data_IF_946577437075
#
_entry.id   IF_946577437075
#
_cell.length_a   1.000
_cell.length_b   1.000
_cell.length_c   1.000
_cell.angle_alpha   90.00
_cell.angle_beta   90.00
_cell.angle_gamma   90.00
#
_symmetry.space_group_name_H-M   'P 1'
#
loop_
_entity.id
_entity.type
_entity.pdbx_description
1 polymer ?
#
# COMPACT_ATOMS: atom_id res chain seq x y z
N UNK A 1 15.29 2.33 -15.55
CA UNK A 1 15.23 1.99 -13.98
C UNK A 1 13.63 1.25 -14.13
N UNK A 2 12.93 2.29 -14.15
CA UNK A 2 11.32 1.76 -14.15
C UNK A 2 10.94 0.85 -14.98
N UNK A 3 10.93 0.96 -16.30
CA UNK A 3 10.94 -0.13 -17.23
C UNK A 3 11.40 -1.38 -16.99
N UNK A 4 12.62 -1.36 -16.34
CA UNK A 4 13.01 -3.03 -16.18
C UNK A 4 12.55 -3.50 -15.07
N UNK A 5 12.07 -2.55 -14.06
CA UNK A 5 11.38 -2.84 -13.01
C UNK A 5 9.90 -3.40 -13.20
N UNK A 6 9.20 -3.09 -14.66
CA UNK A 6 7.99 -4.20 -14.91
C UNK A 6 7.75 -4.47 -15.78
N UNK A 7 9.05 -4.54 -16.22
CA UNK A 7 9.67 -5.54 -17.43
C UNK A 7 8.64 -6.71 -18.15
N UNK A 8 7.91 -7.60 -16.97
CA UNK A 8 7.09 -8.23 -17.10
C UNK A 8 5.69 -7.99 -17.40
N UNK A 9 5.36 -7.45 -16.57
CA UNK A 9 4.24 -6.60 -16.82
C UNK A 9 3.64 -6.25 -18.11
N UNK A 10 4.81 -5.82 -18.82
CA UNK A 10 4.90 -4.49 -19.79
C UNK A 10 4.99 -5.75 -20.96
N UNK A 11 4.98 -6.80 -20.67
CA UNK A 11 5.10 -8.06 -22.07
C UNK A 11 3.58 -8.46 -22.12
N UNK A 12 3.06 -8.55 -20.96
CA UNK A 12 1.68 -8.48 -21.40
C UNK A 12 0.49 -7.49 -22.45
N UNK A 13 0.07 -8.24 -22.90
CA UNK A 13 -0.46 -7.24 -24.19
C UNK A 13 -1.47 -6.56 -23.47
N UNK A 14 -2.00 -6.52 -22.22
CA UNK A 14 -3.84 -5.98 -22.23
C UNK A 14 -3.43 -4.75 -21.31
N UNK A 15 -1.88 -4.86 -20.53
CA UNK A 15 -0.99 -3.81 -20.13
C UNK A 15 -0.08 -3.13 -20.99
N UNK A 16 0.88 -3.76 -21.66
CA UNK A 16 2.02 -2.75 -22.35
C UNK A 16 2.25 -1.70 -22.16
N UNK A 17 3.41 -0.89 -22.90
CA UNK A 17 3.86 -0.11 -21.97
C UNK A 17 2.66 1.45 -21.84
N UNK A 18 1.78 1.47 -22.41
CA UNK A 18 0.74 2.33 -22.46
C UNK A 18 0.01 1.97 -20.80
N UNK A 19 -0.47 0.96 -20.86
CA UNK A 19 -0.98 0.75 -19.39
C UNK A 19 -0.04 0.73 -18.08
N UNK A 20 1.43 0.07 -18.21
CA UNK A 20 2.39 0.25 -17.15
C UNK A 20 2.06 2.12 -16.92
N UNK A 21 2.68 2.96 -17.91
CA UNK A 21 2.64 4.63 -17.70
C UNK A 21 1.30 4.67 -17.37
N UNK A 22 0.02 4.20 -17.17
CA UNK A 22 -1.15 4.45 -16.50
C UNK A 22 -1.30 3.85 -15.37
N UNK A 23 -0.54 3.01 -14.40
CA UNK A 23 -0.66 2.40 -13.39
C UNK A 23 0.15 2.93 -12.71
N UNK A 24 1.61 3.71 -13.63
CA UNK A 24 2.35 5.07 -12.64
C UNK A 24 2.34 5.93 -12.13
N UNK A 25 0.72 6.30 -12.59
CA UNK A 25 0.59 7.76 -12.05
C UNK A 25 -1.25 7.18 -11.41
N UNK A 26 -1.22 6.34 -11.11
CA UNK A 26 -2.54 6.27 -9.86
C UNK A 26 -2.25 6.53 -8.46
N UNK A 27 -3.36 6.78 -7.77
CA UNK A 27 -3.25 7.11 -6.15
C UNK A 27 -4.37 6.36 -6.10
N UNK A 28 -3.56 5.34 -4.82
CA UNK A 28 -4.80 4.42 -4.19
C UNK A 28 -5.11 4.39 -2.80
N UNK A 29 -6.18 4.73 -2.32
CA UNK A 29 -6.50 4.24 -0.90
C UNK A 29 -6.91 3.06 -0.57
N UNK A 30 -6.59 2.64 0.67
CA UNK A 30 -6.57 1.63 1.33
C UNK A 30 -7.47 1.69 2.52
N UNK A 31 -8.56 1.31 3.12
CA UNK A 31 -8.85 1.64 4.24
C UNK A 31 -8.05 -0.20 4.93
N UNK A 32 -7.89 0.38 6.27
CA UNK A 32 -7.28 -1.12 6.85
C UNK A 32 -6.27 -1.59 6.33
N UNK A 33 -5.37 -2.23 7.23
CA UNK A 33 -4.11 -2.62 6.96
C UNK A 33 -3.95 -3.98 7.69
N UNK A 34 -5.28 -5.22 7.73
CA UNK A 34 -5.26 -6.33 8.15
C UNK A 34 -4.48 -7.41 6.95
N UNK A 35 -5.19 -8.45 7.08
CA UNK A 35 -5.06 -9.96 6.17
C UNK A 35 -5.10 -8.93 4.58
N UNK A 36 -6.38 -8.76 5.15
CA UNK A 36 -6.22 -8.11 3.39
C UNK A 36 -5.98 -6.73 2.64
N UNK A 37 -5.82 -5.69 3.49
CA UNK A 37 -4.78 -4.67 3.41
C UNK A 37 -3.53 -5.13 2.84
N UNK A 38 -2.69 -5.57 3.66
CA UNK A 38 -1.30 -5.62 3.49
C UNK A 38 -1.20 -6.54 2.69
N UNK A 39 -2.22 -7.25 2.21
CA UNK A 39 -1.35 -8.16 0.78
C UNK A 39 -2.10 -7.17 -0.33
N UNK A 40 -2.72 -6.65 -0.41
CA UNK A 40 -3.40 -5.76 -1.85
C UNK A 40 -2.42 -4.02 -1.82
N UNK A 41 -2.28 -4.00 -0.45
CA UNK A 41 -1.12 -2.82 -0.53
C UNK A 41 0.65 -3.47 -1.37
N UNK A 42 0.84 -4.63 -0.77
CA UNK A 42 2.24 -4.51 -1.23
C UNK A 42 2.32 -4.99 -2.34
N UNK A 43 1.08 -5.51 -2.94
CA UNK A 43 0.52 -5.71 -4.45
C UNK A 43 0.47 -4.79 -5.26
N UNK A 44 0.37 -3.57 -5.06
CA UNK A 44 -0.51 -2.42 -5.89
C UNK A 44 1.37 -1.92 -5.94
N UNK A 45 2.04 -1.97 -4.73
CA UNK A 45 3.63 -1.27 -4.41
C UNK A 45 4.22 -1.53 -5.74
N UNK A 46 4.31 -2.76 -5.73
CA UNK A 46 4.85 -4.03 -6.66
C UNK A 46 4.79 -3.23 -7.94
N UNK A 47 3.40 -3.20 -8.19
CA UNK A 47 2.58 -3.28 -9.79
C UNK A 47 3.05 -1.73 -9.88
N UNK A 48 3.61 -0.94 -9.32
CA UNK A 48 4.32 0.34 -9.45
C UNK A 48 3.42 1.38 -9.72
N UNK A 49 2.17 1.55 -8.84
CA UNK A 49 1.25 2.50 -8.78
C UNK A 49 1.83 3.75 -7.89
N UNK A 50 1.62 5.12 -7.84
CA UNK A 50 2.35 6.26 -8.06
C UNK A 50 2.63 6.67 -6.56
N UNK A 51 1.46 6.87 -6.08
CA UNK A 51 0.91 6.76 -4.58
C UNK A 51 -0.30 6.06 -4.16
N UNK A 52 0.45 5.78 -2.76
CA UNK A 52 -0.61 5.10 -1.40
C UNK A 52 -0.98 5.72 -0.35
N UNK A 53 -2.08 5.87 -0.52
CA UNK A 53 -3.07 6.47 1.07
C UNK A 53 -3.57 4.86 1.65
N UNK A 54 -2.85 4.91 3.09
CA UNK A 54 -3.26 4.03 4.16
C UNK A 54 -3.69 4.32 5.24
N UNK A 55 -4.80 4.15 5.74
CA UNK A 55 -5.54 4.49 7.11
C UNK A 55 -5.66 3.18 8.35
N UNK A 56 -5.52 3.06 9.14
CA UNK A 56 -5.49 2.12 10.33
C UNK A 56 -5.46 2.62 11.27
N UNK A 57 -6.45 2.33 12.68
CA UNK A 57 -6.11 2.85 13.92
C UNK A 57 -5.44 1.69 14.68
N UNK A 58 -4.95 0.44 14.53
CA UNK A 58 -4.68 -0.53 15.18
C UNK A 58 -2.71 -0.56 15.05
N UNK A 59 -2.70 -1.13 16.25
CA UNK A 59 -1.06 -1.81 16.80
C UNK A 59 -0.56 -2.93 15.81
N UNK A 60 0.29 -3.49 15.83
CA UNK A 60 0.61 -4.77 15.40
C UNK A 60 0.48 -5.82 16.64
N UNK A 61 0.23 -6.82 16.33
CA UNK A 61 0.32 -7.81 17.95
C UNK A 61 0.58 -8.86 17.37
N UNK A 62 0.94 -9.48 18.49
CA UNK A 62 1.70 -11.45 17.61
C UNK A 62 0.50 -12.03 17.39
N UNK A 63 -0.72 -11.64 17.38
CA UNK A 63 -1.65 -12.54 16.63
C UNK A 63 -2.19 -12.53 15.44
N UNK A 64 -1.46 -11.30 14.46
CA UNK A 64 -1.50 -10.91 13.58
C UNK A 64 -0.42 -11.66 12.85
N UNK A 65 0.39 -11.64 13.53
CA UNK A 65 1.21 -12.45 12.49
C UNK A 65 1.48 -13.85 11.68
N UNK A 66 0.16 -14.48 11.68
CA UNK A 66 0.46 -15.56 11.10
C UNK A 66 -0.38 -15.12 9.73
N UNK A 67 -0.93 -13.98 9.42
CA UNK A 67 -1.70 -13.72 8.18
C UNK A 67 -1.41 -12.37 7.81
N UNK A 68 -0.89 -11.48 8.45
CA UNK A 68 -0.76 -10.24 8.02
C UNK A 68 0.68 -9.79 7.64
N UNK A 69 1.22 -10.55 6.37
CA UNK A 69 2.65 -10.85 6.04
C UNK A 69 3.68 -9.90 6.24
N UNK A 70 3.09 -8.85 6.23
CA UNK A 70 4.08 -7.33 5.83
C UNK A 70 4.28 -7.10 7.37
N UNK A 71 4.18 -7.65 8.42
CA UNK A 71 4.61 -7.47 9.67
C UNK A 71 5.50 -8.33 10.22
N UNK A 72 6.55 -8.28 11.44
CA UNK A 72 7.67 -9.19 11.84
C UNK A 72 7.72 -9.00 13.31
N UNK A 73 7.67 -9.81 13.84
CA UNK A 73 8.14 -9.91 15.53
C UNK A 73 8.45 -8.74 16.02
N UNK A 74 9.55 -8.08 15.73
CA UNK A 74 10.33 -6.58 15.34
C UNK A 74 8.97 -5.62 15.67
N UNK A 75 8.19 -5.42 14.54
CA UNK A 75 7.05 -4.71 14.38
C UNK A 75 6.30 -4.49 16.04
N UNK A 76 5.75 -5.81 16.27
CA UNK A 76 5.35 -6.64 17.29
C UNK A 76 5.40 -6.33 19.01
N UNK A 77 6.93 -6.04 18.59
CA UNK A 77 7.79 -5.93 19.82
C UNK A 77 7.75 -4.93 20.24
N UNK A 78 7.87 -4.08 19.16
CA UNK A 78 8.15 -2.19 19.38
C UNK A 78 6.58 -1.54 19.86
N UNK A 79 5.43 -2.39 18.99
CA UNK A 79 3.95 -2.26 19.81
C UNK A 79 3.50 -0.75 18.13
N UNK A 80 4.33 -1.25 17.25
CA UNK A 80 3.94 0.03 16.17
C UNK A 80 2.45 -0.22 15.51
N UNK A 81 2.18 1.04 15.31
CA UNK A 81 0.72 1.37 14.37
C UNK A 81 1.04 0.56 12.94
N UNK A 82 -0.05 -0.02 12.51
CA UNK A 82 0.15 -1.07 11.58
C UNK A 82 0.67 0.02 10.16
N UNK A 83 -0.01 1.34 10.09
CA UNK A 83 0.72 2.37 8.93
C UNK A 83 1.90 2.41 9.12
N UNK A 84 2.84 2.73 10.12
CA UNK A 84 4.19 2.80 10.31
C UNK A 84 5.14 1.44 9.89
N UNK A 85 4.68 0.64 10.26
CA UNK A 85 5.48 -0.68 9.80
C UNK A 85 4.83 -0.92 8.66
N UNK A 86 3.69 -0.53 7.91
CA UNK A 86 3.64 -0.71 6.56
C UNK A 86 4.09 -0.18 5.81
N UNK A 87 4.62 1.34 6.10
CA UNK A 87 5.07 2.17 5.34
C UNK A 87 6.71 1.90 5.19
N UNK A 88 7.28 1.56 6.29
CA UNK A 88 8.75 1.05 6.19
C UNK A 88 9.26 -0.14 5.13
N UNK A 89 8.08 -0.88 5.53
CA UNK A 89 7.85 -2.26 4.83
C UNK A 89 8.41 -1.89 3.34
N UNK A 90 6.87 -1.58 2.98
CA UNK A 90 6.81 -1.14 1.57
C UNK A 90 7.80 -0.13 0.79
N UNK A 91 8.45 0.67 1.44
CA UNK A 91 9.47 2.08 0.88
C UNK A 91 10.47 0.79 0.83
N UNK A 92 10.53 -0.17 1.75
CA UNK A 92 11.99 -1.25 1.22
C UNK A 92 11.77 -2.15 0.18
N UNK A 93 10.89 -2.25 -0.26
CA UNK A 93 10.03 -2.58 -1.36
C UNK A 93 10.22 -1.79 -2.60
N UNK A 94 10.21 -0.51 -2.82
CA UNK A 94 10.36 0.40 -3.39
C UNK A 94 10.10 1.52 -2.70
N UNK A 95 11.90 2.09 -2.87
CA UNK A 95 11.83 3.05 -2.53
C UNK A 95 11.53 4.31 -2.78
N UNK A 96 10.96 4.77 -3.87
CA UNK A 96 10.34 6.01 -4.23
C UNK A 96 8.86 6.11 -4.43
N UNK A 97 8.57 4.82 -3.44
CA UNK A 97 6.83 5.03 -3.70
C UNK A 97 6.32 6.37 -2.58
N UNK A 98 5.39 7.11 -3.24
CA UNK A 98 4.86 8.05 -2.26
C UNK A 98 3.45 7.56 -1.08
N UNK A 99 3.90 7.91 0.07
CA UNK A 99 2.77 7.40 1.03
C UNK A 99 2.57 8.07 2.14
N UNK A 100 1.17 8.08 2.27
CA UNK A 100 0.59 8.89 3.21
C UNK A 100 0.13 8.31 3.92
N UNK A 101 0.17 8.24 5.43
CA UNK A 101 -0.18 7.42 6.33
C UNK A 101 -1.10 8.29 7.45
N UNK A 102 -2.24 7.34 8.13
CA UNK A 102 -3.33 8.08 8.91
C UNK A 102 -3.61 7.42 10.44
N UNK A 103 -2.93 7.41 11.19
CA UNK A 103 -3.75 6.64 12.57
C UNK A 103 -4.99 7.17 12.87
N UNK A 104 -5.68 6.58 12.00
CA UNK A 104 -7.52 6.85 12.27
C UNK A 104 -8.29 6.00 12.30
N UNK A 105 -9.41 6.75 12.68
CA UNK A 105 -11.00 5.64 12.53
C UNK A 105 -11.49 6.09 11.08
N UNK A 106 -11.86 5.56 10.48
CA UNK A 106 -12.64 5.52 9.03
C UNK A 106 -14.07 5.87 9.12
N UNK A 107 -14.46 7.21 8.94
CA UNK A 107 -15.88 7.71 8.75
C UNK A 107 -16.60 7.99 7.53
N UNK A 108 -17.61 8.39 6.85
CA UNK A 108 -18.18 8.96 5.77
C UNK A 108 -17.78 10.34 5.74
N UNK A 109 -17.30 11.04 6.77
CA UNK A 109 -16.28 12.56 6.40
C UNK A 109 -14.85 11.98 6.04
N UNK A 110 -14.08 11.35 6.48
CA UNK A 110 -12.97 10.71 5.87
C UNK A 110 -12.80 10.39 4.24
N UNK A 111 -13.56 9.61 4.30
CA UNK A 111 -14.18 9.06 2.97
C UNK A 111 -14.23 10.36 1.39
N UNK A 112 -15.16 11.21 2.41
CA UNK A 112 -15.68 12.01 1.58
C UNK A 112 -14.80 13.42 0.91
N UNK A 113 -13.90 13.30 2.24
CA UNK A 113 -12.55 14.51 1.93
C UNK A 113 -11.48 13.93 0.94
N UNK A 114 -11.47 12.50 0.91
CA UNK A 114 -10.04 11.99 -0.21
C UNK A 114 -11.05 11.39 -0.90
N UNK A 115 -12.16 11.15 -0.87
CA UNK A 115 -12.76 10.37 -2.70
C UNK A 115 -12.29 11.17 -3.84
N UNK A 116 -12.30 12.28 -3.87
CA UNK A 116 -11.88 12.82 -5.00
C UNK A 116 -10.60 12.94 -5.34
N UNK A 117 -9.66 12.84 -4.60
CA UNK A 117 -8.22 13.09 -4.82
C UNK A 117 -7.30 11.73 -5.41
N UNK A 118 -8.18 10.46 -5.00
CA UNK A 118 -7.83 8.73 -5.21
C UNK A 118 -8.61 8.64 -6.55
N UNK A 119 -7.87 7.69 -7.23
CA UNK A 119 -8.36 6.61 -8.62
C UNK A 119 -8.86 5.82 -7.87
N UNK A 120 -8.66 5.05 -6.89
CA UNK A 120 -9.69 3.85 -5.65
C UNK A 120 -9.52 3.81 -4.96
N UNK A 121 -10.25 3.12 -3.80
CA UNK A 121 -10.86 3.18 -2.54
C UNK A 121 -10.34 1.73 -2.78
#
# INVERSE_FOLDING_TARGET
MTQERYSRQILFKDIGEHGQQTINQKHVLIVGMGALGTHVAEGLVRAGIQELTIVDRDYIEYSNLQRQTLFTESDADRMLPKVVAAQDHLRHIRSDIKMNIYIEHVDAQFLEQYATSVDLI
#
